data_IF_712162164184
#
_entry.id   IF_712162164184
#
_cell.length_a   1.000
_cell.length_b   1.000
_cell.length_c   1.000
_cell.angle_alpha   90.00
_cell.angle_beta   90.00
_cell.angle_gamma   90.00
#
_symmetry.space_group_name_H-M   'P 1'
#
loop_
_entity.id
_entity.type
_entity.pdbx_description
1 polymer ?
#
# COMPACT_ATOMS: atom_id res chain seq x y z
N UNK A 1 2.29 -35.86 -17.60
CA UNK A 1 2.45 -34.75 -18.71
C UNK A 1 2.66 -33.75 -17.89
N UNK A 2 3.78 -32.84 -17.17
CA UNK A 2 3.99 -31.70 -16.63
C UNK A 2 3.50 -30.43 -17.55
N UNK A 3 2.29 -30.31 -17.10
CA UNK A 3 1.67 -29.22 -17.88
C UNK A 3 1.90 -27.87 -17.73
N UNK A 4 3.05 -27.13 -18.25
CA UNK A 4 3.26 -26.04 -17.87
C UNK A 4 2.31 -25.12 -17.32
N UNK A 5 1.99 -24.10 -16.01
CA UNK A 5 0.93 -23.14 -15.69
C UNK A 5 0.88 -22.50 -16.95
N UNK A 6 -0.42 -21.76 -17.23
CA UNK A 6 -0.92 -20.25 -18.11
C UNK A 6 -0.22 -19.63 -17.29
N UNK A 7 0.20 -18.79 -17.75
CA UNK A 7 0.64 -17.23 -17.52
C UNK A 7 -0.46 -16.53 -16.60
N UNK A 8 -1.70 -16.60 -16.27
CA UNK A 8 -2.40 -16.08 -15.83
C UNK A 8 -2.49 -17.05 -14.29
N UNK A 9 -2.26 -18.53 -14.64
CA UNK A 9 -2.24 -19.13 -13.15
C UNK A 9 -0.69 -18.73 -12.20
N UNK A 10 0.01 -18.23 -13.18
CA UNK A 10 1.45 -17.81 -12.42
C UNK A 10 1.01 -16.98 -11.61
N UNK A 11 0.26 -15.68 -12.32
CA UNK A 11 0.04 -14.51 -11.98
C UNK A 11 -1.11 -14.06 -10.56
N UNK A 12 -2.15 -15.55 -10.73
CA UNK A 12 -3.21 -15.63 -9.67
C UNK A 12 -2.19 -16.53 -8.50
N UNK A 13 -1.13 -17.04 -8.66
CA UNK A 13 -0.41 -17.92 -7.45
C UNK A 13 0.24 -16.76 -6.81
N UNK A 14 0.79 -15.97 -7.50
CA UNK A 14 1.91 -14.80 -7.09
C UNK A 14 1.05 -13.80 -5.98
N UNK A 15 -0.25 -13.02 -6.54
CA UNK A 15 -0.85 -12.40 -5.73
C UNK A 15 -1.78 -13.53 -4.55
N UNK A 16 -1.67 -14.70 -4.48
CA UNK A 16 -2.36 -15.32 -3.51
C UNK A 16 -1.28 -15.55 -2.73
N UNK A 17 0.12 -15.66 -3.22
CA UNK A 17 0.96 -16.04 -1.88
C UNK A 17 2.02 -15.17 -2.32
N UNK A 18 2.26 -14.02 -1.74
CA UNK A 18 3.29 -13.04 -1.67
C UNK A 18 4.46 -12.89 -0.88
N UNK A 19 4.80 -14.07 0.31
CA UNK A 19 5.37 -14.24 0.15
C UNK A 19 6.60 -15.06 -0.08
N UNK A 20 6.22 -16.21 -0.97
CA UNK A 20 6.82 -17.30 -2.03
C UNK A 20 6.71 -17.46 -3.24
N UNK A 21 6.96 -16.22 -3.67
CA UNK A 21 7.51 -16.02 -4.34
C UNK A 21 8.47 -16.53 -5.39
N UNK A 22 9.33 -17.04 -5.35
CA UNK A 22 10.66 -17.15 -5.83
C UNK A 22 10.32 -18.33 -6.49
N UNK A 23 11.50 -18.44 -8.03
CA UNK A 23 10.98 -19.68 -9.07
C UNK A 23 11.20 -21.00 -8.28
N UNK A 24 11.72 -20.88 -7.39
CA UNK A 24 11.77 -22.14 -6.81
C UNK A 24 10.47 -22.82 -5.82
N UNK A 25 9.47 -21.84 -5.57
CA UNK A 25 8.77 -22.08 -4.53
C UNK A 25 7.15 -22.03 -5.79
N UNK A 26 7.42 -21.48 -6.83
CA UNK A 26 6.42 -21.56 -7.73
C UNK A 26 6.49 -22.90 -8.52
N UNK A 27 7.75 -22.98 -8.70
CA UNK A 27 8.19 -24.88 -9.53
C UNK A 27 7.71 -25.82 -8.48
N UNK A 28 7.86 -25.70 -6.80
CA UNK A 28 6.81 -26.50 -5.91
C UNK A 28 5.83 -26.74 -5.91
N UNK A 29 5.20 -25.68 -5.84
CA UNK A 29 3.68 -24.89 -6.28
C UNK A 29 2.92 -25.73 -7.36
N UNK A 30 3.27 -25.75 -8.49
CA UNK A 30 3.15 -26.68 -9.55
C UNK A 30 3.52 -27.67 -10.07
N UNK A 31 4.34 -27.97 -8.82
CA UNK A 31 4.96 -29.95 -9.39
C UNK A 31 6.11 -29.84 -10.48
N UNK A 32 6.39 -28.42 -10.96
CA UNK A 32 7.55 -28.17 -12.30
C UNK A 32 8.83 -29.19 -11.87
N UNK A 33 9.45 -29.84 -12.39
CA UNK A 33 10.85 -30.89 -11.96
C UNK A 33 11.73 -30.83 -13.20
N UNK A 34 12.82 -30.84 -13.27
CA UNK A 34 13.66 -31.51 -14.26
C UNK A 34 13.41 -29.93 -15.30
N UNK A 35 13.70 -30.85 -16.71
CA UNK A 35 13.81 -29.37 -17.68
C UNK A 35 12.16 -28.91 -18.05
N UNK A 36 11.53 -28.78 -17.17
CA UNK A 36 10.51 -28.12 -17.32
C UNK A 36 10.34 -26.89 -16.43
N UNK A 37 11.59 -26.90 -15.42
CA UNK A 37 11.93 -25.65 -14.77
C UNK A 37 12.79 -24.26 -16.15
N UNK A 38 13.13 -24.90 -16.77
CA UNK A 38 13.63 -23.89 -18.18
C UNK A 38 12.28 -22.99 -18.56
N UNK A 39 11.57 -23.92 -18.96
CA UNK A 39 10.29 -23.45 -19.55
C UNK A 39 9.65 -22.19 -18.53
N UNK A 40 9.55 -22.98 -17.23
CA UNK A 40 9.25 -22.16 -16.59
C UNK A 40 9.90 -20.59 -16.15
N UNK A 41 10.88 -20.53 -16.32
CA UNK A 41 12.12 -19.55 -16.75
C UNK A 41 11.63 -19.03 -17.64
N UNK A 42 11.62 -19.44 -19.00
CA UNK A 42 11.10 -18.27 -19.75
C UNK A 42 9.97 -17.24 -19.52
N UNK A 43 9.04 -18.74 -19.19
CA UNK A 43 7.48 -17.40 -19.18
C UNK A 43 7.65 -16.53 -17.90
N UNK A 44 8.41 -17.25 -16.78
CA UNK A 44 8.61 -15.66 -16.08
C UNK A 44 9.23 -14.77 -16.65
N UNK A 45 10.08 -14.83 -17.04
CA UNK A 45 11.32 -13.25 -18.35
C UNK A 45 9.67 -12.70 -19.43
N UNK A 46 9.29 -13.58 -19.79
CA UNK A 46 8.05 -13.08 -20.66
C UNK A 46 7.18 -12.48 -20.25
N UNK A 47 6.61 -12.60 -18.98
CA UNK A 47 5.76 -11.72 -17.86
C UNK A 47 6.47 -10.67 -17.34
N UNK A 48 7.79 -10.66 -17.08
CA UNK A 48 8.92 -9.70 -16.67
C UNK A 48 8.81 -8.72 -17.88
N UNK A 49 9.15 -9.25 -19.11
CA UNK A 49 8.98 -7.81 -20.03
C UNK A 49 8.07 -7.69 -20.71
N UNK A 50 6.69 -8.47 -20.29
CA UNK A 50 5.76 -8.01 -20.70
C UNK A 50 4.80 -6.81 -19.39
N UNK A 51 6.03 -6.44 -18.33
CA UNK A 51 5.64 -5.78 -17.48
C UNK A 51 4.75 -6.00 -16.28
N UNK A 52 4.11 -7.50 -16.68
CA UNK A 52 3.09 -8.00 -15.41
C UNK A 52 4.00 -8.43 -14.12
N UNK A 53 5.17 -8.79 -14.15
CA UNK A 53 6.11 -9.12 -13.26
C UNK A 53 7.25 -7.93 -12.72
N UNK A 54 7.10 -8.01 -11.35
CA UNK A 54 8.83 -7.37 -11.22
C UNK A 54 9.74 -8.35 -10.89
N UNK A 55 10.80 -8.35 -10.83
CA UNK A 55 11.54 -9.40 -10.09
C UNK A 55 12.57 -8.17 -9.12
N UNK A 56 12.23 -8.88 -8.00
CA UNK A 56 13.13 -8.01 -6.73
C UNK A 56 13.72 -9.01 -6.13
N UNK A 57 15.17 -9.18 -6.51
CA UNK A 57 16.32 -10.20 -5.96
C UNK A 57 15.90 -11.36 -6.31
N UNK A 58 15.31 -12.52 -5.47
CA UNK A 58 14.94 -13.50 -5.86
C UNK A 58 13.18 -14.02 -5.83
N UNK A 59 12.69 -13.10 -5.96
CA UNK A 59 11.47 -12.93 -6.38
C UNK A 59 10.51 -12.04 -7.00
N UNK A 60 9.43 -12.19 -7.08
CA UNK A 60 8.36 -11.88 -8.70
C UNK A 60 7.34 -11.40 -7.57
N UNK A 61 6.80 -10.32 -8.27
CA UNK A 61 5.92 -9.47 -8.17
C UNK A 61 4.68 -9.15 -8.65
N UNK A 62 3.97 -9.15 -8.32
CA UNK A 62 2.23 -8.55 -9.98
C UNK A 62 2.36 -6.93 -9.18
N UNK A 63 2.59 -6.24 -10.61
CA UNK A 63 2.38 -4.52 -10.74
C UNK A 63 1.07 -4.62 -10.84
N UNK A 64 0.37 -5.17 -10.99
CA UNK A 64 -0.95 -4.78 -11.35
C UNK A 64 -1.71 -5.01 -9.83
N UNK A 65 -0.87 -5.43 -8.78
CA UNK A 65 -1.46 -5.97 -7.34
C UNK A 65 -0.84 -4.73 -6.68
N UNK A 66 -1.31 -4.38 -5.90
CA UNK A 66 -1.00 -3.91 -3.96
C UNK A 66 -0.75 -5.18 -2.97
N UNK A 67 0.71 -4.93 -2.63
CA UNK A 67 1.02 -6.09 -1.36
C UNK A 67 0.15 -5.74 -0.73
N UNK A 68 -0.34 -6.93 -0.06
CA UNK A 68 -0.67 -7.49 1.17
C UNK A 68 -0.78 -5.97 2.67
N UNK A 69 0.39 -5.99 2.61
CA UNK A 69 0.92 -4.83 3.36
C UNK A 69 1.87 -3.73 2.96
N UNK A 70 1.19 -2.52 2.69
CA UNK A 70 1.76 -1.58 2.22
C UNK A 70 1.71 -0.02 2.57
N UNK A 71 2.50 0.94 2.29
CA UNK A 71 2.37 2.59 2.93
C UNK A 71 1.73 2.96 1.92
N UNK A 72 0.41 3.13 2.45
CA UNK A 72 0.00 4.42 1.95
C UNK A 72 -0.44 5.44 2.22
N UNK A 73 -0.73 6.81 2.17
CA UNK A 73 -0.94 7.77 2.25
C UNK A 73 -2.67 8.37 2.00
N UNK A 74 -2.90 8.64 3.75
CA UNK A 74 -4.41 9.13 3.49
C UNK A 74 -4.82 10.43 3.11
N UNK A 75 -5.90 10.34 2.17
CA UNK A 75 -6.71 11.61 1.21
C UNK A 75 -7.43 12.13 2.37
N UNK A 76 -7.77 13.33 2.02
CA UNK A 76 -9.03 13.98 2.61
C UNK A 76 -10.10 13.10 2.62
N UNK A 77 -10.79 13.43 3.91
CA UNK A 77 -12.18 12.53 3.86
C UNK A 77 -13.37 12.66 3.23
N UNK A 78 -13.79 12.30 2.71
CA UNK A 78 -15.17 12.23 1.83
C UNK A 78 -16.59 13.35 2.36
N UNK A 79 -17.18 13.87 2.01
CA UNK A 79 -18.36 14.55 2.86
C UNK A 79 -19.16 13.79 3.14
N UNK A 80 -18.95 12.30 3.07
CA UNK A 80 -19.82 11.53 4.33
C UNK A 80 -18.41 10.94 5.15
N UNK A 81 -17.61 11.35 5.25
CA UNK A 81 -16.68 10.84 6.50
C UNK A 81 -15.82 9.95 6.08
N UNK A 82 -16.13 9.14 4.78
CA UNK A 82 -14.92 8.12 4.81
C UNK A 82 -13.59 8.67 4.33
N UNK A 83 -12.45 7.24 4.96
CA UNK A 83 -11.56 7.85 4.61
C UNK A 83 -10.77 6.60 3.27
N UNK A 84 -10.68 7.65 2.28
CA UNK A 84 -9.60 6.67 1.82
C UNK A 84 -8.05 7.02 1.34
N UNK A 85 -7.41 6.41 0.95
CA UNK A 85 -5.82 6.44 0.74
C UNK A 85 -5.39 5.71 -0.53
N UNK A 86 -4.31 6.23 -0.86
CA UNK A 86 -3.79 6.32 -2.14
C UNK A 86 -2.14 5.04 -1.71
N UNK A 87 -1.56 4.62 -2.38
CA UNK A 87 -0.33 3.77 -2.30
C UNK A 87 0.26 4.76 -2.65
N UNK A 88 1.62 4.88 -1.87
CA UNK A 88 2.62 5.29 -2.53
C UNK A 88 3.75 4.76 -3.26
N UNK A 89 3.83 3.60 -3.64
CA UNK A 89 4.29 2.67 -4.59
C UNK A 89 3.45 1.93 -5.45
N UNK A 90 2.63 2.24 -5.87
CA UNK A 90 1.54 1.98 -7.21
C UNK A 90 2.89 2.11 -8.69
N UNK A 91 2.97 1.34 -9.59
CA UNK A 91 3.79 1.16 -10.16
C UNK A 91 3.11 -0.23 -11.48
N UNK A 92 1.58 -0.22 -11.11
CA UNK A 92 0.99 -0.37 -12.51
C UNK A 92 0.87 0.70 -13.79
N UNK A 93 0.21 -0.37 -14.75
CA UNK A 93 0.15 0.77 -16.13
C UNK A 93 -1.42 1.05 -16.01
N UNK A 94 -2.11 0.22 -15.16
CA UNK A 94 -3.69 0.85 -15.11
C UNK A 94 -3.97 2.15 -13.89
N UNK A 95 -5.00 2.24 -13.58
CA UNK A 95 -5.76 3.64 -12.65
C UNK A 95 -5.16 3.02 -11.43
N UNK A 96 -4.05 3.84 -10.68
CA UNK A 96 -4.59 3.44 -9.03
C UNK A 96 -5.50 3.01 -8.27
N UNK A 97 -5.50 2.16 -7.63
CA UNK A 97 -6.71 1.64 -7.05
C UNK A 97 -7.19 2.01 -5.68
N UNK A 98 -8.32 2.24 -5.59
CA UNK A 98 -9.01 3.02 -4.62
C UNK A 98 -8.81 2.37 -3.36
N UNK A 99 -8.36 2.55 -1.93
CA UNK A 99 -8.12 1.66 -0.65
C UNK A 99 -9.13 2.45 0.13
N UNK A 100 -10.01 2.26 0.27
CA UNK A 100 -10.86 2.63 1.94
C UNK A 100 -10.67 2.06 2.99
N UNK A 101 -10.01 3.08 3.72
CA UNK A 101 -9.62 2.43 5.16
C UNK A 101 -10.49 2.34 6.29
N UNK A 102 -10.63 0.97 6.27
CA UNK A 102 -11.79 0.64 7.60
C UNK A 102 -11.31 0.68 9.27
N UNK A 103 -11.44 1.58 9.94
CA UNK A 103 -11.03 2.53 11.15
C UNK A 103 -11.89 1.61 12.29
N UNK A 104 -10.49 1.40 13.19
CA UNK A 104 -11.44 0.79 14.55
C UNK A 104 -11.37 1.94 15.59
N UNK A 105 -12.33 2.03 16.65
CA UNK A 105 -12.77 3.01 17.53
C UNK A 105 -11.04 3.27 18.41
N UNK A 106 -10.79 1.97 18.57
CA UNK A 106 -9.25 2.52 19.26
C UNK A 106 -7.78 2.50 18.45
N UNK A 107 -8.32 3.47 16.63
CA UNK A 107 -6.96 3.35 15.92
C UNK A 107 -7.41 4.72 16.54
N UNK A 108 -5.81 5.48 16.38
CA UNK A 108 -5.63 6.88 16.53
C UNK A 108 -6.42 7.49 14.90
N UNK A 109 -6.52 8.57 15.34
CA UNK A 109 -8.07 9.73 14.35
C UNK A 109 -6.57 10.08 13.08
N UNK A 110 -6.83 9.73 11.92
CA UNK A 110 -5.84 9.72 10.58
C UNK A 110 -6.24 11.12 9.66
N UNK A 111 -5.27 11.93 9.60
CA UNK A 111 -5.44 12.84 8.60
C UNK A 111 -5.07 13.08 7.22
N UNK A 112 -5.84 13.72 6.60
CA UNK A 112 -5.32 14.13 5.30
C UNK A 112 -3.98 14.22 5.21
N UNK A 113 -3.15 13.55 4.45
CA UNK A 113 -1.28 13.11 4.05
C UNK A 113 -0.72 12.39 4.85
N UNK A 114 -1.33 12.04 6.51
CA UNK A 114 -0.65 10.94 7.08
C UNK A 114 -0.06 9.43 6.12
N UNK A 115 0.98 9.46 6.39
CA UNK A 115 1.62 8.11 6.02
C UNK A 115 1.46 6.77 7.09
N UNK A 116 0.90 5.84 6.48
CA UNK A 116 0.41 4.60 7.33
C UNK A 116 0.73 3.05 6.95
N UNK A 117 1.42 2.33 7.70
CA UNK A 117 1.38 0.95 7.16
C UNK A 117 -0.34 0.77 7.24
N UNK A 118 -0.82 -0.36 6.13
CA UNK A 118 -1.79 -0.56 6.42
C UNK A 118 -1.77 -2.05 5.67
N UNK A 119 -2.85 -3.36 6.23
CA UNK A 119 -3.12 -4.11 5.92
C UNK A 119 -4.19 -4.09 4.83
N UNK A 120 -3.47 -4.87 3.52
CA UNK A 120 -4.82 -4.22 2.57
C UNK A 120 -5.60 -5.59 2.25
N UNK A 121 -6.69 -5.64 2.08
CA UNK A 121 -7.38 -6.92 1.88
C UNK A 121 -8.19 -6.12 0.41
N UNK A 122 -7.70 -7.27 -0.87
CA UNK A 122 -8.30 -7.01 -1.58
C UNK A 122 -10.18 -7.28 -1.96
N UNK A 123 -11.09 -6.48 -2.33
CA UNK A 123 -12.49 -7.01 -2.49
C UNK A 123 -12.72 -6.98 -3.77
N UNK A 124 -13.76 -7.27 -3.93
CA UNK A 124 -14.99 -7.10 -5.67
C UNK A 124 -15.86 -6.10 -5.13
N UNK A 125 -15.92 -4.79 -5.30
CA UNK A 125 -17.09 -3.94 -4.84
C UNK A 125 -16.74 -2.93 -6.05
N UNK A 126 -17.83 -1.93 -5.95
CA UNK A 126 -17.80 -0.58 -6.71
C UNK A 126 -17.55 0.26 -5.92
N UNK A 127 -16.29 1.18 -6.57
CA UNK A 127 -16.01 2.30 -6.26
C UNK A 127 -14.62 2.01 -5.02
N UNK A 128 -14.30 1.13 -5.01
CA UNK A 128 -12.66 0.65 -4.06
C UNK A 128 -12.25 -0.95 -4.68
N UNK A 129 -10.96 -1.33 -4.86
CA UNK A 129 -10.74 -2.07 -5.18
C UNK A 129 -10.04 -2.95 -3.29
N UNK A 130 -9.39 -1.77 -2.49
CA UNK A 130 -9.08 -2.63 -1.37
C UNK A 130 -9.75 -1.96 0.09
N UNK A 131 -9.70 -2.94 1.12
CA UNK A 131 -9.74 -2.51 1.98
C UNK A 131 -8.24 -2.40 2.65
N UNK A 132 -8.15 -1.35 3.50
CA UNK A 132 -7.40 -1.06 4.30
C UNK A 132 -7.32 -1.37 5.60
N UNK A 133 -6.90 -2.14 6.72
CA UNK A 133 -6.73 -1.92 8.47
C UNK A 133 -5.44 -0.79 8.32
N UNK A 134 -5.75 -0.37 9.56
CA UNK A 134 -4.48 0.27 10.15
C UNK A 134 -3.62 -0.46 10.93
N UNK A 135 -2.01 -0.83 10.62
CA UNK A 135 -1.18 -1.63 11.48
C UNK A 135 -0.67 -0.54 12.29
N UNK A 136 -0.05 0.71 11.70
CA UNK A 136 1.02 1.73 12.55
C UNK A 136 0.62 2.99 11.53
N UNK A 137 0.95 4.03 12.21
CA UNK A 137 1.48 5.15 11.93
C UNK A 137 2.67 5.90 11.51
N UNK A 138 3.28 5.83 10.09
CA UNK A 138 4.95 6.14 9.87
C UNK A 138 5.09 7.45 10.37
N UNK A 139 4.25 8.16 9.50
CA UNK A 139 4.44 9.56 9.59
C UNK A 139 3.16 10.69 9.82
N UNK A 140 2.73 11.52 10.79
CA UNK A 140 1.99 12.40 10.73
C UNK A 140 2.26 13.61 9.41
N UNK A 141 1.36 14.51 8.99
CA UNK A 141 1.72 15.17 8.24
C UNK A 141 1.94 16.34 9.13
N UNK A 142 3.74 16.92 9.18
CA UNK A 142 3.69 17.88 9.60
C UNK A 142 2.91 19.28 9.55
N UNK A 143 2.37 19.14 8.00
CA UNK A 143 1.85 20.73 7.73
C UNK A 143 0.72 21.23 8.06
N UNK A 144 -0.21 20.43 8.58
CA UNK A 144 -1.15 21.31 9.63
C UNK A 144 -1.31 20.69 10.65
N UNK A 145 -1.39 22.16 11.34
CA UNK A 145 -1.86 21.60 12.95
C UNK A 145 -2.86 22.85 12.80
N UNK A 146 -4.00 22.27 13.00
CA UNK A 146 -5.25 23.24 13.48
C UNK A 146 -5.27 23.88 14.94
N UNK A 147 -5.11 24.77 14.95
CA UNK A 147 -4.61 25.45 16.20
C UNK A 147 -5.65 26.68 16.32
N UNK A 148 -5.62 27.56 17.75
CA UNK A 148 -5.67 28.99 17.73
C UNK A 148 -4.65 29.38 18.02
N UNK A 149 -4.62 30.47 16.83
CA UNK A 149 -3.22 31.35 16.36
C UNK A 149 -3.64 32.73 18.02
N UNK A 150 -2.95 32.60 19.08
CA UNK A 150 -2.62 33.64 19.95
C UNK A 150 -1.29 34.77 19.63
N UNK A 151 -1.66 35.80 19.53
CA UNK A 151 -0.46 37.02 19.84
C UNK A 151 -0.27 37.23 21.23
N UNK A 152 0.78 37.50 21.67
CA UNK A 152 1.21 37.97 22.60
C UNK A 152 2.58 39.56 22.86
N UNK A 153 2.79 39.68 23.20
CA UNK A 153 4.24 40.95 23.33
C UNK A 153 4.95 40.22 22.84
N UNK A 154 5.87 39.02 22.66
CA UNK A 154 7.01 38.36 22.51
C UNK A 154 7.09 37.94 21.06
N UNK A 155 5.99 37.74 20.54
CA UNK A 155 5.43 37.11 19.22
C UNK A 155 4.50 36.13 19.39
N UNK A 156 3.91 35.69 18.23
CA UNK A 156 2.60 34.76 18.77
C UNK A 156 2.83 32.99 18.75
N UNK A 157 1.64 32.26 19.24
CA UNK A 157 2.11 30.91 19.39
C UNK A 157 0.81 30.48 18.28
N UNK A 158 0.88 29.27 18.50
CA UNK A 158 -0.55 28.48 17.78
C UNK A 158 -0.57 27.73 19.07
N UNK A 159 -1.46 27.43 19.40
CA UNK A 159 -2.18 26.53 20.56
C UNK A 159 -2.83 25.42 19.55
N UNK A 160 -2.58 24.29 19.14
CA UNK A 160 -3.36 22.86 18.59
C UNK A 160 -4.63 22.75 19.83
N UNK A 161 -5.68 22.33 18.84
CA UNK A 161 -7.37 22.42 19.10
C UNK A 161 -6.98 20.89 19.55
N UNK A 162 -6.12 20.06 19.00
CA UNK A 162 -5.70 18.46 19.42
C UNK A 162 -5.29 19.07 21.09
N UNK A 163 -5.30 18.13 22.09
CA UNK A 163 -5.19 17.69 23.56
C UNK A 163 -3.96 16.96 23.12
N UNK A 164 -3.04 16.56 22.50
CA UNK A 164 -2.41 15.86 22.56
C UNK A 164 -0.95 16.62 21.90
N UNK A 165 -1.49 17.87 21.04
CA UNK A 165 -0.36 18.52 20.54
C UNK A 165 0.65 19.27 21.43
N UNK A 166 1.99 19.54 21.44
CA UNK A 166 2.87 20.63 21.72
C UNK A 166 2.69 21.88 21.26
N UNK A 167 2.64 22.72 21.83
CA UNK A 167 2.78 23.86 21.52
C UNK A 167 3.50 24.68 21.00
N UNK A 168 3.43 25.06 19.59
CA UNK A 168 4.50 25.48 18.47
C UNK A 168 4.36 27.06 18.91
N UNK A 169 5.66 27.58 19.13
CA UNK A 169 6.40 28.83 19.82
C UNK A 169 6.84 29.65 17.78
N UNK A 170 6.47 30.33 17.38
CA UNK A 170 6.53 31.22 16.10
C UNK A 170 7.72 31.83 16.59
N UNK A 171 8.81 31.91 16.47
CA UNK A 171 9.97 32.93 16.62
C UNK A 171 9.85 33.82 15.84
N UNK A 172 10.24 34.69 15.45
CA UNK A 172 10.74 35.80 14.58
C UNK A 172 12.04 35.89 14.40
N UNK A 173 11.90 35.16 12.65
CA UNK A 173 13.07 35.78 12.13
C UNK A 173 13.36 37.05 11.45
#
# INVERSE_FOLDING_TARGET
MNDIPSKRQILDWIAANPTQTAKRDIAKAFGIKGAARIDLKKLLRSLEAEGHLQKRKKTYRDLEKLPPVSVVQVLPATSTGDLFAKALEWQGDGMEPAILLVMKASDPALGAGDRILARLTEIAGEGYQYEGRLIRRIAANPSKILGVFRQSAEGGRIVPVERSGKELSLIHI
#
